data_IF_876563220937
#
_entry.id   IF_876563220937
#
_cell.length_a   1.000
_cell.length_b   1.000
_cell.length_c   1.000
_cell.angle_alpha   90.00
_cell.angle_beta   90.00
_cell.angle_gamma   90.00
#
_symmetry.space_group_name_H-M   'P 1'
#
loop_
_entity.id
_entity.type
_entity.pdbx_description
1 polymer ?
#
# COMPACT_ATOMS: atom_id res chain seq x y z
N UNK A 1 -21.60 1.91 2.87
CA UNK A 1 -20.53 2.56 3.77
C UNK A 1 -20.80 3.42 4.20
N UNK A 2 -21.63 4.50 3.92
CA UNK A 2 -21.76 5.54 4.94
C UNK A 2 -22.80 5.43 5.59
N UNK A 3 -23.43 3.94 6.00
CA UNK A 3 -24.41 3.82 7.17
C UNK A 3 -23.96 2.94 8.45
N UNK A 4 -22.36 2.43 7.63
CA UNK A 4 -22.15 1.64 8.78
C UNK A 4 -21.26 2.60 9.74
N UNK A 5 -21.29 3.66 9.88
CA UNK A 5 -21.11 4.61 11.01
C UNK A 5 -22.28 4.98 11.98
N UNK A 6 -23.49 4.59 11.45
CA UNK A 6 -24.34 4.92 12.84
C UNK A 6 -24.94 3.71 13.03
N UNK A 7 -23.99 2.57 13.10
CA UNK A 7 -24.15 1.36 13.82
C UNK A 7 -23.24 1.40 15.10
N UNK A 8 -22.94 2.72 14.89
CA UNK A 8 -22.37 2.99 17.04
C UNK A 8 -23.27 2.47 17.82
N UNK A 9 -24.79 2.49 17.98
CA UNK A 9 -25.80 2.66 18.38
C UNK A 9 -26.33 1.24 19.07
N UNK A 10 -26.07 -0.23 18.38
CA UNK A 10 -26.54 -1.31 18.66
C UNK A 10 -26.39 -2.39 19.54
N UNK A 11 -24.70 -1.59 19.96
CA UNK A 11 -23.88 -3.10 20.58
C UNK A 11 -23.18 -2.47 22.08
N UNK A 12 -24.62 -2.49 22.81
CA UNK A 12 -23.96 -1.78 24.12
C UNK A 12 -23.99 -3.41 25.11
N UNK A 13 -22.50 -3.71 24.99
CA UNK A 13 -21.87 -4.08 26.25
C UNK A 13 -20.52 -3.84 26.11
N UNK A 14 -19.61 -3.27 27.08
CA UNK A 14 -18.82 -3.68 28.15
C UNK A 14 -17.27 -3.95 27.45
N UNK A 15 -16.91 -3.48 26.54
CA UNK A 15 -15.82 -3.73 25.46
C UNK A 15 -15.24 -2.97 24.09
N UNK A 16 -15.12 -1.55 24.47
CA UNK A 16 -15.12 -0.47 23.41
C UNK A 16 -13.74 -0.86 22.41
N UNK A 17 -12.81 -1.32 22.83
CA UNK A 17 -11.62 -1.45 22.22
C UNK A 17 -12.04 -2.32 21.03
N UNK A 18 -12.21 -3.61 20.81
CA UNK A 18 -12.49 -4.82 19.97
C UNK A 18 -13.32 -4.20 18.69
N UNK A 19 -14.55 -3.38 19.06
CA UNK A 19 -15.60 -3.34 18.35
C UNK A 19 -14.67 -2.23 17.41
N UNK A 20 -14.26 -1.20 17.48
CA UNK A 20 -13.54 -0.20 16.73
C UNK A 20 -12.33 -0.76 15.61
N UNK A 21 -11.94 -1.89 16.29
CA UNK A 21 -10.99 -2.03 15.22
C UNK A 21 -11.41 -3.52 14.28
N UNK A 22 -12.63 -4.11 14.59
CA UNK A 22 -13.14 -4.92 13.72
C UNK A 22 -14.17 -4.31 12.95
N UNK A 23 -14.75 -3.00 12.91
CA UNK A 23 -15.86 -2.61 12.14
C UNK A 23 -15.74 -2.62 10.58
N UNK A 24 -14.40 -2.42 10.18
CA UNK A 24 -14.03 -2.66 8.57
C UNK A 24 -14.66 -4.28 8.35
N UNK A 25 -13.79 -5.22 9.05
CA UNK A 25 -13.76 -6.97 8.57
C UNK A 25 -15.63 -6.91 8.83
N UNK A 26 -16.03 -6.61 9.64
CA UNK A 26 -17.30 -6.77 9.99
C UNK A 26 -18.39 -6.46 9.05
N UNK A 27 -18.40 -4.95 8.78
CA UNK A 27 -19.43 -4.10 7.56
C UNK A 27 -18.68 -5.37 6.47
N UNK A 28 -17.20 -5.39 6.05
CA UNK A 28 -17.11 -6.51 4.71
C UNK A 28 -18.15 -8.17 4.57
N UNK A 29 -17.95 -8.18 6.22
CA UNK A 29 -18.77 -9.80 6.32
C UNK A 29 -19.93 -9.34 6.09
N UNK A 30 -20.61 -8.43 6.65
CA UNK A 30 -21.95 -8.32 6.55
C UNK A 30 -22.45 -8.13 5.33
N UNK A 31 -22.02 -7.64 4.71
CA UNK A 31 -22.18 -7.11 3.08
C UNK A 31 -21.92 -8.25 2.17
N UNK A 32 -20.79 -8.74 2.32
CA UNK A 32 -21.10 -10.13 1.74
C UNK A 32 -21.79 -11.16 2.12
N UNK A 33 -22.58 -11.29 2.99
CA UNK A 33 -23.67 -12.28 3.59
C UNK A 33 -24.53 -12.04 2.97
N UNK A 34 -25.08 -10.27 2.94
CA UNK A 34 -25.96 -9.51 2.25
C UNK A 34 -26.32 -10.04 0.79
N UNK A 35 -25.14 -9.81 0.02
CA UNK A 35 -24.63 -10.24 -1.62
C UNK A 35 -24.53 -11.83 -1.66
N UNK A 36 -24.32 -12.78 -0.68
CA UNK A 36 -24.99 -14.19 -1.22
C UNK A 36 -26.48 -14.30 -0.81
N UNK A 37 -27.08 -13.71 0.24
CA UNK A 37 -28.48 -13.87 0.18
C UNK A 37 -29.38 -13.65 -0.67
N UNK A 38 -28.81 -12.68 -1.48
CA UNK A 38 -29.08 -11.78 -2.72
C UNK A 38 -29.13 -12.79 -3.74
N UNK A 39 -27.76 -13.08 -3.82
CA UNK A 39 -27.94 -14.05 -5.06
C UNK A 39 -28.44 -15.26 -5.25
N UNK A 40 -28.71 -16.12 -3.54
CA UNK A 40 -29.16 -16.90 -3.26
C UNK A 40 -31.00 -16.94 -3.54
N UNK A 41 -31.39 -16.03 -3.32
CA UNK A 41 -32.96 -15.72 -3.53
C UNK A 41 -33.51 -15.32 -5.24
N UNK A 42 -32.22 -15.09 -5.94
CA UNK A 42 -32.43 -15.13 -7.38
C UNK A 42 -32.63 -13.60 -7.95
N UNK A 43 -31.66 -12.31 -7.52
CA UNK A 43 -32.50 -11.23 -7.05
C UNK A 43 -30.96 -10.58 -8.85
N UNK A 44 -29.42 -11.73 -8.40
CA UNK A 44 -29.51 -11.61 -10.24
C UNK A 44 -29.55 -12.67 -10.92
N UNK A 45 -30.42 -13.25 -11.23
CA UNK A 45 -30.58 -14.66 -12.13
C UNK A 45 -31.51 -14.05 -13.33
N UNK A 46 -31.15 -13.75 -13.91
CA UNK A 46 -31.84 -12.80 -15.39
C UNK A 46 -31.80 -14.45 -16.66
N UNK A 47 -33.05 -14.39 -16.54
CA UNK A 47 -34.06 -15.96 -17.41
C UNK A 47 -33.17 -15.45 -19.18
N UNK A 48 -32.20 -16.55 -19.56
CA UNK A 48 -32.10 -16.71 -20.49
C UNK A 48 -30.24 -16.15 -20.58
N UNK A 49 -29.78 -15.33 -19.58
CA UNK A 49 -27.84 -15.00 -19.22
C UNK A 49 -27.69 -15.68 -18.67
N UNK A 50 -26.46 -16.13 -19.07
CA UNK A 50 -24.94 -17.00 -17.73
C UNK A 50 -23.95 -15.70 -17.48
N UNK A 51 -23.80 -15.54 -16.38
CA UNK A 51 -22.67 -14.96 -15.91
C UNK A 51 -21.38 -15.12 -16.76
N UNK A 52 -21.11 -16.65 -17.10
CA UNK A 52 -19.74 -17.25 -17.40
C UNK A 52 -19.14 -16.39 -19.03
N UNK A 53 -20.36 -16.00 -19.07
CA UNK A 53 -20.19 -15.69 -21.22
C UNK A 53 -19.47 -13.94 -20.93
N UNK A 54 -18.33 -13.99 -21.51
CA UNK A 54 -18.06 -12.63 -21.56
C UNK A 54 -18.90 -11.84 -22.76
N UNK A 55 -19.16 -10.47 -22.30
CA UNK A 55 -19.39 -9.10 -22.84
C UNK A 55 -18.94 -8.88 -24.29
N UNK A 56 -18.95 -10.31 -24.89
CA UNK A 56 -19.06 -9.89 -26.48
C UNK A 56 -20.61 -9.37 -27.11
N UNK A 57 -20.08 -9.28 -28.62
CA UNK A 57 -21.56 -8.64 -29.07
C UNK A 57 -22.33 -9.92 -29.41
N UNK A 58 -21.84 -11.14 -28.80
CA UNK A 58 -22.82 -12.33 -29.33
C UNK A 58 -23.91 -12.27 -28.23
N UNK A 59 -23.69 -11.62 -27.39
CA UNK A 59 -25.29 -11.81 -26.35
C UNK A 59 -26.40 -10.43 -26.68
N UNK A 60 -27.45 -11.23 -26.30
CA UNK A 60 -29.08 -10.54 -26.82
C UNK A 60 -28.59 -9.05 -25.91
N UNK A 61 -29.35 -8.32 -26.88
CA UNK A 61 -29.22 -6.77 -26.06
C UNK A 61 -30.11 -6.31 -24.95
N UNK A 62 -30.82 -7.57 -23.98
CA UNK A 62 -31.07 -7.35 -22.91
C UNK A 62 -30.14 -7.91 -22.28
N UNK A 63 -29.90 -9.44 -22.49
CA UNK A 63 -28.31 -9.67 -21.28
C UNK A 63 -27.63 -8.84 -21.48
N UNK A 64 -27.12 -7.87 -22.49
CA UNK A 64 -25.97 -6.82 -22.25
C UNK A 64 -25.88 -5.94 -21.31
N UNK A 65 -27.34 -5.24 -20.76
CA UNK A 65 -27.94 -4.26 -20.12
C UNK A 65 -27.30 -4.81 -18.49
N UNK A 66 -27.70 -6.25 -18.43
CA UNK A 66 -27.54 -6.99 -16.88
C UNK A 66 -26.04 -7.69 -16.97
N UNK A 67 -25.27 -7.94 -17.34
CA UNK A 67 -24.14 -8.56 -17.71
C UNK A 67 -23.41 -8.21 -16.60
N UNK A 68 -22.82 -6.14 -16.59
CA UNK A 68 -22.31 -6.06 -16.01
C UNK A 68 -22.61 -6.05 -14.27
N UNK A 69 -23.83 -6.22 -13.97
CA UNK A 69 -24.08 -6.36 -12.65
C UNK A 69 -24.09 -7.76 -12.29
N UNK A 70 -24.13 -8.79 -13.09
CA UNK A 70 -24.40 -10.19 -12.68
C UNK A 70 -22.97 -10.24 -12.10
N UNK A 71 -21.84 -9.71 -13.06
CA UNK A 71 -20.58 -10.16 -12.97
C UNK A 71 -19.62 -9.70 -11.61
N UNK A 72 -20.65 -8.45 -11.81
CA UNK A 72 -19.63 -7.32 -9.94
C UNK A 72 -20.42 -7.80 -8.84
N UNK A 73 -21.94 -7.88 -8.83
CA UNK A 73 -22.11 -8.06 -7.52
C UNK A 73 -22.90 -9.35 -6.98
N UNK A 74 -22.74 -10.24 -7.96
CA UNK A 74 -22.87 -11.69 -7.48
C UNK A 74 -22.05 -12.10 -6.42
N UNK A 75 -22.33 -13.03 -5.47
CA UNK A 75 -21.35 -13.80 -4.87
C UNK A 75 -20.79 -15.43 -5.20
N UNK A 76 -21.13 -15.55 -6.25
CA UNK A 76 -21.16 -17.40 -6.63
C UNK A 76 -20.87 -16.72 -8.12
N UNK A 77 -20.05 -16.04 -8.71
CA UNK A 77 -19.27 -15.50 -9.93
C UNK A 77 -18.01 -16.23 -10.19
N UNK A 78 -17.62 -16.63 -8.76
CA UNK A 78 -16.08 -17.60 -8.73
C UNK A 78 -16.31 -18.80 -8.14
N UNK A 79 -15.84 -19.38 -9.52
CA UNK A 79 -15.55 -21.13 -9.10
C UNK A 79 -14.13 -21.51 -8.35
N UNK A 80 -13.19 -20.41 -7.87
CA UNK A 80 -12.52 -20.13 -7.11
C UNK A 80 -12.35 -21.37 -6.49
N UNK A 81 -13.40 -21.47 -5.28
CA UNK A 81 -13.41 -22.11 -4.00
C UNK A 81 -13.32 -23.69 -4.39
N UNK A 82 -14.13 -23.93 -5.50
CA UNK A 82 -14.26 -25.41 -6.20
C UNK A 82 -12.77 -26.35 -6.74
N UNK A 83 -12.47 -25.02 -7.02
CA UNK A 83 -11.33 -25.16 -8.11
C UNK A 83 -9.84 -25.23 -7.67
N UNK A 84 -9.23 -24.60 -6.94
CA UNK A 84 -8.46 -24.15 -5.34
C UNK A 84 -8.06 -25.60 -4.55
N UNK A 85 -6.79 -26.10 -4.80
CA UNK A 85 -6.05 -27.04 -3.98
C UNK A 85 -6.31 -26.53 -2.41
N UNK A 86 -6.03 -27.43 -1.44
CA UNK A 86 -6.30 -27.75 0.08
C UNK A 86 -4.81 -26.91 0.65
N UNK A 87 -3.63 -27.34 -0.14
CA UNK A 87 -2.56 -27.04 -0.12
C UNK A 87 -2.11 -26.50 -0.96
N UNK A 88 -1.29 -25.40 -1.36
CA UNK A 88 -0.09 -24.79 -2.22
C UNK A 88 1.18 -24.02 -1.76
N UNK A 89 1.76 -25.03 -1.39
CA UNK A 89 3.18 -24.33 -1.44
C UNK A 89 3.93 -23.15 -2.31
N UNK A 90 3.81 -22.25 -2.58
CA UNK A 90 4.89 -21.54 -3.38
C UNK A 90 6.14 -21.71 -3.73
N UNK A 91 6.86 -22.44 -4.66
CA UNK A 91 8.22 -22.33 -4.94
C UNK A 91 8.93 -21.14 -5.59
N UNK A 92 10.12 -20.89 -5.27
CA UNK A 92 10.96 -20.16 -6.21
C UNK A 92 11.40 -20.18 -7.06
N UNK A 93 10.88 -18.99 -8.34
CA UNK A 93 10.91 -18.25 -9.92
C UNK A 93 9.92 -19.97 -10.24
N UNK A 94 8.88 -19.65 -9.22
CA UNK A 94 7.22 -20.65 -10.16
C UNK A 94 6.80 -19.61 -11.49
N UNK A 95 7.54 -18.77 -11.58
CA UNK A 95 6.84 -17.61 -13.09
C UNK A 95 8.21 -17.59 -14.12
N UNK A 96 9.04 -17.67 -13.91
CA UNK A 96 10.46 -17.91 -14.48
C UNK A 96 11.08 -17.28 -13.70
N UNK A 97 12.68 -16.89 -14.64
CA UNK A 97 13.88 -16.32 -14.09
C UNK A 97 13.44 -14.94 -14.67
N UNK A 98 14.12 -13.81 -13.64
CA UNK A 98 14.12 -12.45 -13.50
C UNK A 98 14.56 -11.87 -14.79
N UNK A 99 13.72 -11.16 -15.36
CA UNK A 99 14.18 -10.90 -17.51
C UNK A 99 14.26 -9.40 -16.68
N UNK A 100 15.83 -8.47 -17.17
CA UNK A 100 16.11 -7.09 -16.30
C UNK A 100 15.61 -6.17 -17.96
N UNK A 101 14.53 -5.29 -18.07
CA UNK A 101 14.66 -4.11 -18.99
C UNK A 101 14.83 -3.36 -18.57
N UNK A 102 15.98 -2.51 -19.35
CA UNK A 102 16.38 -1.08 -18.94
C UNK A 102 15.26 0.01 -18.28
N UNK A 103 14.44 0.05 -19.15
CA UNK A 103 13.42 1.24 -18.84
C UNK A 103 12.20 0.81 -17.80
N UNK A 104 12.13 -0.49 -17.33
CA UNK A 104 11.24 -0.86 -16.20
C UNK A 104 11.87 -0.81 -14.68
N UNK A 105 12.99 -1.15 -15.06
CA UNK A 105 14.05 -0.86 -13.86
C UNK A 105 14.59 0.22 -13.19
N UNK A 106 14.50 1.45 -14.44
CA UNK A 106 14.99 2.57 -13.95
C UNK A 106 13.71 3.43 -13.34
N UNK A 107 12.04 2.48 -13.29
CA UNK A 107 11.06 3.25 -12.69
C UNK A 107 11.14 2.57 -11.50
N UNK A 108 11.70 1.37 -11.54
CA UNK A 108 11.16 0.90 -10.14
C UNK A 108 12.15 1.16 -8.84
N UNK A 109 13.40 1.36 -9.72
CA UNK A 109 15.05 1.87 -8.51
C UNK A 109 13.84 3.41 -8.05
N UNK A 110 13.29 4.37 -8.62
CA UNK A 110 13.06 5.62 -8.55
C UNK A 110 11.56 5.35 -7.50
N UNK A 111 10.68 4.30 -7.74
CA UNK A 111 9.71 4.10 -6.94
C UNK A 111 9.91 3.42 -5.68
N UNK A 112 11.67 2.58 -5.43
CA UNK A 112 11.92 1.73 -4.06
C UNK A 112 12.12 3.40 -3.53
N UNK A 113 13.17 4.22 -4.02
CA UNK A 113 13.49 5.07 -3.29
C UNK A 113 11.80 5.59 -2.54
N UNK A 114 11.24 6.34 -3.29
CA UNK A 114 10.09 6.71 -2.89
C UNK A 114 9.42 5.88 -1.65
N UNK A 115 9.40 4.72 -2.26
CA UNK A 115 8.69 3.62 -0.70
C UNK A 115 9.75 3.76 0.38
N UNK A 116 10.77 3.74 0.41
CA UNK A 116 11.87 3.98 1.38
C UNK A 116 11.79 5.24 1.93
N UNK A 117 11.64 6.44 1.82
CA UNK A 117 10.95 7.71 2.42
C UNK A 117 10.08 7.65 2.98
N UNK A 118 9.18 6.45 2.24
CA UNK A 118 7.72 7.00 2.96
C UNK A 118 8.17 5.73 4.33
N UNK A 119 8.71 4.80 4.38
CA UNK A 119 9.01 3.54 5.34
C UNK A 119 10.13 5.03 6.56
N UNK A 120 10.90 5.48 6.30
CA UNK A 120 11.60 6.83 7.17
C UNK A 120 10.39 7.24 8.03
N UNK A 121 9.43 7.81 7.22
CA UNK A 121 8.64 8.59 8.08
C UNK A 121 7.75 7.93 8.85
N UNK A 122 7.33 6.85 8.40
CA UNK A 122 7.01 5.31 9.55
C UNK A 122 7.47 5.18 11.08
N UNK A 123 8.60 4.88 10.41
CA UNK A 123 9.53 4.51 11.65
C UNK A 123 9.75 5.47 12.88
N UNK A 124 9.78 6.74 12.31
CA UNK A 124 9.77 8.32 13.19
C UNK A 124 8.22 7.65 14.03
N UNK A 125 7.64 7.36 13.03
CA UNK A 125 6.31 7.91 13.79
C UNK A 125 5.69 6.59 15.06
N UNK A 126 6.13 5.56 14.31
CA UNK A 126 5.89 4.39 15.01
C UNK A 126 6.66 4.67 16.41
N UNK A 127 7.58 4.85 16.71
CA UNK A 127 8.74 5.39 17.57
C UNK A 127 8.20 5.99 18.93
N UNK A 128 7.48 7.16 18.35
CA UNK A 128 6.46 8.17 19.10
C UNK A 128 5.22 7.21 19.39
N UNK A 129 4.72 6.97 18.69
CA UNK A 129 3.55 6.18 19.25
C UNK A 129 4.03 4.67 20.26
N UNK A 130 5.08 4.14 20.21
CA UNK A 130 5.65 3.18 21.19
C UNK A 130 6.27 4.16 22.65
N UNK A 131 6.04 5.38 22.59
CA UNK A 131 7.55 6.43 23.71
C UNK A 131 8.76 5.97 23.50
N UNK A 132 8.93 5.61 22.59
CA UNK A 132 10.47 5.16 22.76
C UNK A 132 11.15 6.38 21.63
N UNK A 133 12.50 6.57 22.28
CA UNK A 133 13.29 7.42 21.39
C UNK A 133 13.28 7.28 19.86
N UNK A 134 13.36 8.43 19.05
CA UNK A 134 13.59 8.25 17.99
C UNK A 134 14.78 7.46 17.53
N UNK A 135 14.59 6.64 16.32
CA UNK A 135 15.74 5.63 15.80
C UNK A 135 16.33 6.27 15.11
N UNK A 136 17.89 6.04 15.43
CA UNK A 136 18.98 6.44 14.73
C UNK A 136 19.61 6.37 13.40
N UNK A 137 20.59 7.23 12.60
CA UNK A 137 20.13 6.72 11.25
C UNK A 137 21.12 5.11 10.82
N UNK A 138 21.95 4.60 12.10
CA UNK A 138 22.24 3.22 12.04
C UNK A 138 21.15 2.36 11.85
N UNK A 139 19.88 2.35 12.57
CA UNK A 139 18.63 1.71 12.73
C UNK A 139 17.87 1.52 11.39
N UNK A 140 17.87 2.73 11.50
CA UNK A 140 16.74 2.99 9.81
C UNK A 140 17.68 2.53 8.93
N UNK A 141 18.84 2.43 8.72
CA UNK A 141 19.83 1.40 7.72
C UNK A 141 19.48 0.67 7.71
N UNK A 142 19.34 -0.27 8.45
CA UNK A 142 19.31 -1.99 8.88
C UNK A 142 17.46 -2.04 8.51
N UNK A 143 16.75 -1.40 8.98
CA UNK A 143 15.51 -1.48 8.48
C UNK A 143 15.38 -0.89 6.93
N UNK A 144 15.35 -0.79 6.31
CA UNK A 144 15.62 -0.03 4.99
C UNK A 144 16.56 -1.24 4.30
N UNK A 145 17.38 -1.76 4.71
CA UNK A 145 17.70 -2.99 4.04
C UNK A 145 17.31 -4.06 4.13
N UNK A 146 16.94 -4.49 5.64
CA UNK A 146 15.81 -5.83 5.10
C UNK A 146 14.58 -5.74 4.43
N UNK A 147 14.41 -4.13 4.12
CA UNK A 147 12.94 -4.08 3.18
C UNK A 147 13.51 -4.50 1.87
N UNK A 148 14.28 -3.98 1.54
CA UNK A 148 15.30 -4.25 0.09
C UNK A 148 15.40 -5.80 -0.13
N UNK A 149 15.92 -6.69 1.00
CA UNK A 149 16.35 -7.99 1.09
C UNK A 149 14.95 -8.63 0.95
N UNK A 150 14.10 -8.52 1.37
CA UNK A 150 12.33 -8.59 2.21
C UNK A 150 11.65 -8.44 0.43
N UNK A 151 12.05 -7.83 -0.27
CA UNK A 151 11.94 -7.47 -1.42
C UNK A 151 12.24 -8.52 -2.88
N UNK A 152 13.78 -8.66 -2.35
CA UNK A 152 14.17 -9.51 -3.95
C UNK A 152 13.62 -10.79 -3.56
N UNK A 153 13.62 -11.32 -2.35
CA UNK A 153 12.61 -12.00 -1.34
C UNK A 153 11.31 -12.98 -2.31
N UNK A 154 10.66 -11.46 -2.13
CA UNK A 154 9.13 -11.64 -2.87
C UNK A 154 9.25 -11.37 -4.44
N UNK A 155 10.56 -10.84 -4.76
CA UNK A 155 10.68 -11.00 -6.58
C UNK A 155 11.13 -12.33 -7.02
N UNK A 156 12.02 -13.04 -6.24
CA UNK A 156 11.99 -14.69 -6.28
C UNK A 156 11.09 -15.54 -5.93
N UNK A 157 9.96 -15.43 -5.59
CA UNK A 157 8.74 -15.86 -4.89
C UNK A 157 7.65 -15.52 -5.95
N UNK A 158 7.83 -14.42 -6.67
CA UNK A 158 6.34 -14.20 -8.08
C UNK A 158 5.69 -13.11 -7.29
N UNK A 159 5.69 -12.35 -6.51
CA UNK A 159 4.72 -11.64 -5.52
C UNK A 159 4.67 -10.60 -6.56
N UNK A 160 5.19 -10.25 -7.68
CA UNK A 160 5.29 -9.11 -8.63
C UNK A 160 5.33 -7.89 -8.18
N UNK A 161 5.26 -7.92 -6.73
CA UNK A 161 5.21 -6.49 -5.58
C UNK A 161 6.64 -6.18 -4.81
N UNK A 162 7.12 -5.19 -4.13
CA UNK A 162 7.84 -4.74 -3.45
C UNK A 162 7.22 -5.34 -2.04
N UNK A 163 8.73 -5.17 -1.29
CA UNK A 163 7.90 -5.11 0.41
C UNK A 163 8.29 -3.35 0.93
N UNK A 164 7.39 -2.93 1.97
CA UNK A 164 7.19 -1.97 2.35
C UNK A 164 6.71 -1.88 3.99
N UNK A 165 6.94 -1.12 4.81
CA UNK A 165 6.40 -1.09 5.85
C UNK A 165 4.81 -0.50 5.40
N UNK A 166 4.14 -0.85 6.46
CA UNK A 166 2.81 -0.88 6.81
C UNK A 166 2.07 0.29 7.41
N UNK A 167 2.33 1.44 6.64
CA UNK A 167 1.68 2.91 7.74
C UNK A 167 0.26 2.30 8.98
N UNK A 168 -0.32 1.72 8.04
CA UNK A 168 -1.55 1.09 8.70
C UNK A 168 -1.69 0.43 10.25
N UNK A 169 -0.32 -0.32 10.27
CA UNK A 169 0.22 -1.17 10.91
C UNK A 169 0.61 -0.64 11.92
N UNK A 170 1.25 0.62 12.21
CA UNK A 170 1.85 1.69 13.23
C UNK A 170 0.34 2.46 13.95
N UNK A 171 -0.56 2.54 12.89
CA UNK A 171 -2.12 2.72 13.26
C UNK A 171 -2.49 2.29 14.05
N UNK A 172 -2.71 0.95 14.12
CA UNK A 172 -3.03 -0.17 14.95
C UNK A 172 -2.91 0.09 16.15
N UNK A 173 -1.07 -0.20 16.36
CA UNK A 173 -0.80 -0.10 17.44
C UNK A 173 -1.09 1.51 18.55
N UNK A 174 -1.27 2.32 17.60
CA UNK A 174 -2.16 3.34 18.17
C UNK A 174 -3.33 3.24 18.84
N UNK A 175 -3.63 2.70 18.59
CA UNK A 175 -5.52 2.16 18.82
C UNK A 175 -4.91 1.09 19.89
N UNK A 176 -4.89 0.08 19.61
CA UNK A 176 -4.41 -0.92 20.21
C UNK A 176 -3.66 -1.11 21.63
N UNK A 177 -2.97 0.07 21.86
CA UNK A 177 -2.06 -0.02 22.76
C UNK A 177 -1.10 -1.02 23.01
N UNK A 178 -0.83 -1.56 21.80
CA UNK A 178 0.08 -3.03 22.18
C UNK A 178 1.31 -2.70 21.25
N UNK A 179 2.75 -2.84 21.14
CA UNK A 179 3.37 -2.68 21.06
C UNK A 179 4.54 -4.15 21.29
N UNK A 180 3.82 -5.18 21.25
CA UNK A 180 4.67 -6.22 21.25
C UNK A 180 5.16 -7.03 20.36
N UNK A 181 6.69 -7.16 20.26
CA UNK A 181 7.20 -8.26 19.03
C UNK A 181 6.71 -9.32 19.01
N UNK A 182 6.36 -10.07 20.36
CA UNK A 182 5.77 -11.37 20.03
C UNK A 182 4.64 -11.55 19.82
N UNK A 183 3.53 -10.41 19.87
CA UNK A 183 2.44 -10.59 18.38
C UNK A 183 2.56 -10.51 17.24
N UNK A 184 3.39 -9.27 16.75
CA UNK A 184 4.11 -9.42 15.31
C UNK A 184 4.79 -10.66 14.75
N UNK A 185 5.33 -11.49 15.88
CA UNK A 185 5.80 -12.97 15.17
C UNK A 185 4.56 -13.62 15.01
N UNK A 186 3.92 -13.92 16.20
CA UNK A 186 2.83 -14.88 16.13
C UNK A 186 1.52 -14.28 14.71
N UNK A 187 1.93 -13.16 14.38
CA UNK A 187 0.92 -12.81 13.12
C UNK A 187 1.62 -13.00 12.13
N UNK A 188 2.84 -12.61 11.82
CA UNK A 188 3.34 -13.45 10.34
C UNK A 188 3.28 -14.55 10.17
N UNK A 189 3.94 -15.87 11.76
CA UNK A 189 3.40 -16.91 11.40
C UNK A 189 2.32 -17.39 10.91
N UNK A 190 1.26 -16.85 11.48
CA UNK A 190 -0.46 -17.10 10.92
C UNK A 190 -0.69 -16.35 9.70
N UNK A 191 0.00 -15.63 9.20
CA UNK A 191 0.13 -15.10 7.58
C UNK A 191 0.66 -16.64 6.75
N UNK A 192 2.11 -16.92 7.41
CA UNK A 192 2.60 -17.70 6.54
C UNK A 192 1.95 -19.24 6.62
N UNK A 193 1.26 -19.43 6.97
CA UNK A 193 0.57 -21.06 7.42
C UNK A 193 -0.71 -20.27 6.60
N UNK A 194 -1.19 -19.43 6.63
CA UNK A 194 -2.62 -19.00 5.68
C UNK A 194 -2.18 -19.20 3.94
N UNK A 195 -0.74 -18.30 4.00
CA UNK A 195 -1.00 -18.28 2.56
C UNK A 195 -0.08 -19.81 1.54
N UNK A 196 0.14 -20.69 2.68
CA UNK A 196 0.12 -22.35 2.16
C UNK A 196 -1.47 -23.06 2.13
N UNK A 197 -2.38 -22.50 2.44
CA UNK A 197 -4.19 -22.86 2.36
C UNK A 197 -4.32 -22.20 1.37
N UNK A 198 -4.73 -22.99 0.02
CA UNK A 198 -5.45 -23.03 -1.54
C UNK A 198 -6.63 -22.43 -1.03
N UNK A 199 -7.18 -23.02 -0.30
CA UNK A 199 -8.75 -22.41 0.01
C UNK A 199 -8.89 -20.97 0.52
N UNK A 200 -7.95 -20.51 1.46
CA UNK A 200 -8.11 -19.20 1.96
C UNK A 200 -7.82 -18.09 1.05
N UNK A 201 -6.76 -18.42 -0.32
CA UNK A 201 -6.43 -17.41 -1.09
C UNK A 201 -7.77 -17.82 -2.12
N UNK A 202 -8.40 -18.76 -2.11
CA UNK A 202 -9.49 -18.90 -3.66
C UNK A 202 -10.53 -18.01 -2.54
N UNK A 203 -10.86 -18.34 -1.41
CA UNK A 203 -12.20 -17.52 -0.93
C UNK A 203 -11.70 -16.05 -0.75
N UNK A 204 -10.21 -15.48 -0.90
CA UNK A 204 -10.19 -13.88 -1.03
C UNK A 204 -9.96 -13.52 -2.20
N UNK A 205 -9.68 -14.29 -3.41
CA UNK A 205 -9.86 -13.94 -4.40
C UNK A 205 -11.23 -13.70 -5.77
N UNK A 206 -12.01 -14.77 -4.19
CA UNK A 206 -13.69 -14.91 -4.68
C UNK A 206 -14.21 -13.68 -4.27
N UNK A 207 -13.70 -12.33 -3.28
CA UNK A 207 -13.95 -11.02 -3.03
C UNK A 207 -14.51 -10.47 -4.24
N UNK A 208 -15.78 -9.90 -4.48
CA UNK A 208 -16.06 -9.02 -5.57
C UNK A 208 -15.54 -7.78 -5.51
N UNK A 209 -14.64 -7.67 -6.74
CA UNK A 209 -13.86 -6.30 -6.78
C UNK A 209 -14.68 -4.90 -6.28
N UNK A 210 -15.84 -4.67 -6.48
CA UNK A 210 -16.78 -3.84 -5.40
C UNK A 210 -16.62 -3.49 -4.11
N UNK A 211 -16.35 -4.67 -3.55
CA UNK A 211 -16.11 -4.96 -2.35
C UNK A 211 -14.90 -4.04 -2.13
N UNK A 212 -13.96 -4.74 -2.51
CA UNK A 212 -11.98 -5.09 -2.54
C UNK A 212 -11.86 -3.82 -2.94
N UNK A 213 -12.55 -2.56 -3.83
CA UNK A 213 -12.47 -1.26 -4.35
C UNK A 213 -12.90 -0.47 -2.85
N UNK A 214 -13.51 -0.93 -2.40
CA UNK A 214 -14.31 0.16 -1.57
C UNK A 214 -13.91 0.12 0.30
N UNK A 215 -12.89 -1.38 0.44
CA UNK A 215 -12.14 -1.86 1.35
C UNK A 215 -11.00 -0.29 0.88
N UNK A 216 -10.56 -0.52 0.09
CA UNK A 216 -9.38 -0.06 -0.51
C UNK A 216 -9.22 1.28 -0.30
N UNK A 217 -10.17 2.13 -0.85
CA UNK A 217 -10.46 3.46 -0.74
C UNK A 217 -10.68 3.92 0.57
N UNK A 218 -11.61 3.29 1.71
CA UNK A 218 -10.97 3.58 3.34
C UNK A 218 -9.71 3.58 3.62
N UNK A 219 -9.05 2.71 3.20
CA UNK A 219 -7.62 2.15 3.48
C UNK A 219 -7.24 3.63 3.05
N UNK A 220 -7.32 3.88 1.62
CA UNK A 220 -6.02 5.07 0.94
C UNK A 220 -6.77 6.19 1.44
N UNK A 221 -7.26 6.89 2.17
CA UNK A 221 -8.39 7.36 3.26
C UNK A 221 -7.51 8.03 4.54
N UNK A 222 -7.52 7.08 5.10
CA UNK A 222 -6.99 6.70 5.87
C UNK A 222 -5.46 7.02 5.82
N UNK A 223 -4.71 6.11 5.14
CA UNK A 223 -3.08 6.75 4.71
C UNK A 223 -3.16 8.23 4.26
N UNK A 224 -3.86 9.04 4.13
CA UNK A 224 -3.82 10.21 3.50
C UNK A 224 -4.46 11.50 5.10
N UNK A 225 -5.35 10.51 5.76
CA UNK A 225 -4.95 11.52 7.19
C UNK A 225 -4.13 11.10 8.20
N UNK A 226 -3.50 9.94 8.19
CA UNK A 226 -2.12 9.70 8.76
C UNK A 226 -1.31 10.55 8.24
N UNK A 227 -0.98 10.67 6.92
CA UNK A 227 0.33 11.50 6.30
C UNK A 227 0.18 12.91 6.75
N UNK A 228 -1.06 13.56 6.75
CA UNK A 228 -0.85 14.93 7.21
C UNK A 228 -1.21 15.07 8.58
N UNK A 229 -1.62 14.31 9.65
CA UNK A 229 -1.59 13.82 11.04
C UNK A 229 0.21 13.94 11.01
N UNK A 230 0.53 13.54 10.47
CA UNK A 230 2.04 13.81 10.60
C UNK A 230 2.58 15.17 10.75
N UNK A 231 1.85 15.74 9.99
CA UNK A 231 2.61 17.62 9.08
C UNK A 231 2.54 17.96 10.93
N UNK A 232 1.68 17.73 12.00
CA UNK A 232 1.44 18.36 13.11
C UNK A 232 2.65 18.34 14.30
N UNK A 233 4.00 17.65 14.01
CA UNK A 233 5.48 17.70 13.95
C UNK A 233 6.19 18.70 13.70
N UNK A 234 6.20 19.45 12.73
CA UNK A 234 6.58 20.75 12.06
C UNK A 234 5.81 21.94 12.43
N UNK A 235 6.48 22.96 12.28
CA UNK A 235 5.75 23.88 12.72
C UNK A 235 4.51 24.65 11.41
N UNK A 236 3.60 23.91 11.54
CA UNK A 236 2.63 24.34 10.21
C UNK A 236 1.81 25.20 10.72
N UNK A 237 1.96 26.40 11.32
CA UNK A 237 1.67 27.92 11.55
C UNK A 237 2.54 28.62 10.54
N UNK A 238 3.68 28.17 9.91
CA UNK A 238 4.82 29.08 8.73
C UNK A 238 3.94 29.35 7.63
N UNK A 239 4.01 30.03 6.88
CA UNK A 239 3.74 30.51 6.17
C UNK A 239 4.28 29.66 4.53
N UNK A 240 5.73 29.21 5.06
CA UNK A 240 6.71 28.56 4.34
C UNK A 240 6.30 27.02 4.36
N UNK A 241 6.05 26.48 5.14
CA UNK A 241 5.60 25.20 5.07
C UNK A 241 4.12 24.81 4.64
N UNK A 242 2.99 26.13 5.00
CA UNK A 242 1.62 25.53 3.80
C UNK A 242 2.41 26.16 2.75
N UNK A 243 3.28 26.55 2.18
CA UNK A 243 3.33 26.78 0.94
C UNK A 243 3.62 25.51 0.45
N UNK A 244 4.18 25.01 0.71
CA UNK A 244 5.62 23.55 0.23
C UNK A 244 4.59 22.39 0.12
N UNK A 245 3.55 22.62 1.33
CA UNK A 245 2.41 21.26 1.40
C UNK A 245 1.42 21.22 0.29
N UNK A 246 0.80 22.73 0.25
CA UNK A 246 -0.40 23.03 -0.62
C UNK A 246 0.20 23.25 -2.19
N UNK A 247 1.55 23.88 -2.62
CA UNK A 247 2.03 23.60 -4.04
C UNK A 247 2.37 21.69 -4.19
N UNK A 248 3.04 20.87 -3.46
CA UNK A 248 3.07 19.99 -3.36
C UNK A 248 2.09 18.61 -3.60
N UNK A 249 1.21 19.15 -2.79
CA UNK A 249 -0.20 18.12 -2.88
C UNK A 249 -0.92 18.47 -4.64
N UNK A 250 -1.17 20.20 -4.61
CA UNK A 250 -1.60 20.60 -5.68
C UNK A 250 -1.09 19.61 -7.14
N UNK A 251 0.00 20.03 -7.04
CA UNK A 251 0.88 19.52 -8.44
C UNK A 251 1.42 18.28 -8.73
N UNK A 252 0.96 17.40 -7.13
CA UNK A 252 1.01 16.03 -7.18
C UNK A 252 -0.15 15.55 -7.79
N UNK A 253 -0.78 15.83 -7.87
CA UNK A 253 -2.60 15.58 -8.00
C UNK A 253 -3.04 15.79 -9.89
N UNK A 254 -2.37 17.64 -9.78
CA UNK A 254 -2.23 17.76 -11.07
C UNK A 254 -1.35 17.64 -12.50
N UNK A 255 0.07 17.15 -12.06
CA UNK A 255 0.72 16.43 -13.60
C UNK A 255 0.45 15.26 -13.79
N UNK A 256 0.65 14.18 -12.86
CA UNK A 256 -0.02 12.88 -13.35
C UNK A 256 -1.22 12.66 -13.85
N UNK A 257 -2.40 13.80 -13.95
CA UNK A 257 -3.64 14.07 -14.48
C UNK A 257 -3.31 14.05 -15.75
N UNK A 258 -2.40 15.17 -16.14
CA UNK A 258 -2.06 15.53 -17.35
C UNK A 258 -1.29 14.52 -18.12
N UNK A 259 -0.33 14.04 -17.56
CA UNK A 259 0.46 13.06 -18.40
C UNK A 259 -1.05 11.69 -18.79
N UNK A 260 -1.89 11.53 -17.65
CA UNK A 260 -2.73 9.53 -17.79
C UNK A 260 -3.83 10.31 -18.72
N UNK A 261 -4.01 12.00 -18.76
CA UNK A 261 -5.31 12.02 -20.03
C UNK A 261 -4.16 12.73 -21.57
N UNK A 262 -3.04 12.84 -21.71
CA UNK A 262 -2.30 13.21 -22.62
C UNK A 262 -3.08 12.49 -23.96
N UNK A 263 -2.94 12.56 -24.90
CA UNK A 263 -3.80 12.07 -26.32
C UNK A 263 -3.00 12.48 -27.00
N UNK A 264 -1.79 11.58 -27.64
CA UNK A 264 -2.06 11.47 -29.55
C UNK A 264 -2.45 10.23 -29.91
N UNK A 265 -3.79 10.13 -30.28
CA UNK A 265 -4.33 9.62 -31.36
C UNK A 265 -4.61 7.95 -30.81
N UNK A 266 -4.69 7.66 -29.17
CA UNK A 266 -5.04 6.53 -28.99
C UNK A 266 -6.52 6.20 -28.68
N UNK A 267 -6.93 5.65 -29.59
CA UNK A 267 -9.09 5.14 -29.91
C UNK A 267 -8.90 3.66 -28.90
N UNK A 268 -8.12 3.50 -27.99
CA UNK A 268 -8.24 2.14 -27.51
C UNK A 268 -8.81 2.31 -25.92
N UNK A 269 -9.83 1.86 -25.57
CA UNK A 269 -10.56 2.09 -24.30
C UNK A 269 -9.67 0.93 -23.64
N UNK A 270 -8.30 1.51 -22.94
CA UNK A 270 -8.00 0.84 -21.91
C UNK A 270 -8.92 0.88 -20.57
N UNK A 271 -8.91 -0.35 -19.84
CA UNK A 271 -8.89 -0.76 -18.72
C UNK A 271 -8.32 0.13 -17.65
N UNK A 272 -9.35 1.28 -16.26
CA UNK A 272 -8.34 2.04 -15.46
C UNK A 272 -6.74 1.55 -14.98
N UNK A 273 -6.63 0.23 -15.05
CA UNK A 273 -5.10 -0.36 -14.11
C UNK A 273 -3.81 0.24 -15.50
N UNK A 274 -4.61 0.05 -16.48
CA UNK A 274 -3.35 0.09 -17.92
C UNK A 274 -2.79 1.67 -18.09
N UNK A 275 -3.37 2.57 -17.57
CA UNK A 275 -3.57 4.19 -17.25
C UNK A 275 -2.05 4.95 -17.89
N UNK A 276 -1.57 4.28 -16.35
CA UNK A 276 -0.23 4.61 -16.35
C UNK A 276 0.84 3.92 -17.06
N UNK A 277 0.77 2.73 -18.06
CA UNK A 277 1.51 2.43 -18.84
C UNK A 277 1.02 2.97 -19.91
N UNK A 278 -0.52 3.33 -20.46
CA UNK A 278 -0.36 3.92 -22.05
C UNK A 278 0.15 5.44 -21.66
N UNK A 279 0.45 6.35 -20.45
CA UNK A 279 1.06 7.55 -20.23
C UNK A 279 2.50 7.10 -20.59
N UNK A 280 2.98 6.41 -20.00
CA UNK A 280 4.49 5.80 -20.30
C UNK A 280 4.87 5.81 -22.15
N UNK A 281 3.73 5.47 -22.12
CA UNK A 281 4.50 4.53 -23.61
C UNK A 281 4.05 5.73 -24.67
N UNK A 282 3.06 6.88 -25.02
CA UNK A 282 2.77 7.80 -25.95
C UNK A 282 2.40 9.19 -24.70
N UNK A 283 3.16 9.68 -23.90
CA UNK A 283 3.45 10.67 -23.38
C UNK A 283 3.99 11.97 -23.67
N UNK A 284 3.95 12.74 -23.25
CA UNK A 284 4.04 14.56 -23.44
C UNK A 284 5.50 14.74 -23.60
N UNK A 285 6.47 13.75 -22.91
CA UNK A 285 8.25 13.85 -23.15
C UNK A 285 8.60 13.41 -24.58
N UNK A 286 9.11 13.79 -25.49
CA UNK A 286 9.61 13.10 -26.26
C UNK A 286 11.30 13.74 -26.65
N UNK A 287 12.02 13.07 -26.41
CA UNK A 287 13.71 13.52 -26.62
C UNK A 287 14.30 12.48 -27.11
N UNK A 288 15.48 12.27 -27.52
CA UNK A 288 16.40 11.71 -28.72
C UNK A 288 16.37 9.70 -28.17
N UNK A 289 16.22 9.44 -26.93
CA UNK A 289 16.11 8.75 -26.06
C UNK A 289 14.69 7.87 -25.73
N UNK A 290 13.76 7.37 -26.74
CA UNK A 290 12.84 6.42 -26.50
C UNK A 290 13.21 5.80 -25.19
N UNK A 291 13.55 5.05 -24.78
CA UNK A 291 14.12 4.28 -23.49
C UNK A 291 13.83 5.40 -22.11
N UNK A 292 14.42 6.78 -22.10
CA UNK A 292 14.03 7.82 -21.13
C UNK A 292 12.87 8.05 -21.25
N UNK A 293 12.20 8.30 -22.25
CA UNK A 293 10.52 9.33 -22.63
C UNK A 293 10.06 7.91 -22.13
N UNK A 294 9.61 6.77 -21.77
CA UNK A 294 9.13 5.93 -21.23
C UNK A 294 9.29 5.86 -19.48
N UNK A 295 10.43 5.97 -19.66
CA UNK A 295 10.81 6.20 -17.92
C UNK A 295 10.00 7.10 -17.41
N UNK A 296 10.44 8.39 -18.12
CA UNK A 296 9.87 9.82 -17.46
C UNK A 296 8.46 10.07 -17.48
N UNK A 297 7.91 9.41 -18.68
CA UNK A 297 6.28 9.97 -19.19
C UNK A 297 5.64 8.90 -17.77
N UNK A 298 6.43 8.06 -17.45
CA UNK A 298 5.86 7.14 -16.29
C UNK A 298 5.56 7.37 -14.93
N UNK A 299 6.83 8.26 -14.86
CA UNK A 299 7.87 8.67 -13.38
C UNK A 299 6.07 9.71 -13.29
N UNK A 300 5.88 10.85 -14.02
CA UNK A 300 5.40 11.58 -13.81
C UNK A 300 4.07 11.31 -14.13
N UNK A 301 3.63 10.56 -14.59
CA UNK A 301 2.25 9.44 -14.49
C UNK A 301 1.60 9.12 -12.67
N UNK A 302 2.99 9.19 -11.94
CA UNK A 302 2.64 8.52 -10.54
C UNK A 302 2.97 9.77 -9.74
N UNK A 303 1.77 9.98 -8.87
CA UNK A 303 1.41 10.91 -7.80
C UNK A 303 2.27 10.91 -6.95
N UNK A 304 2.52 9.80 -6.49
CA UNK A 304 3.51 9.85 -5.19
C UNK A 304 5.30 10.33 -5.53
N UNK A 305 5.70 10.18 -6.83
CA UNK A 305 6.90 10.54 -7.24
C UNK A 305 7.12 11.79 -7.53
N UNK A 306 6.07 12.51 -7.94
CA UNK A 306 5.87 13.95 -8.50
C UNK A 306 5.59 14.76 -7.03
N UNK A 307 4.69 14.17 -6.35
CA UNK A 307 4.41 14.81 -4.78
C UNK A 307 5.59 14.83 -4.01
N UNK A 308 6.94 13.76 -4.33
CA UNK A 308 8.47 13.46 -3.72
C UNK A 308 8.88 14.73 -4.10
N UNK A 309 8.94 14.89 -5.32
CA UNK A 309 9.93 15.44 -6.49
C UNK A 309 9.30 17.16 -5.51
N UNK A 310 8.51 17.10 -6.18
CA UNK A 310 8.24 19.09 -5.79
C UNK A 310 7.97 19.57 -4.45
N UNK A 311 7.99 18.73 -3.39
CA UNK A 311 7.96 18.65 -1.70
C UNK A 311 10.23 18.76 -1.65
N UNK A 312 10.78 17.54 -2.19
CA UNK A 312 11.96 18.30 -1.90
C UNK A 312 12.64 18.96 -2.79
N UNK A 313 11.91 19.59 -3.93
CA UNK A 313 12.77 20.81 -4.74
C UNK A 313 11.94 22.23 -3.90
N UNK A 314 11.01 22.18 -2.63
CA UNK A 314 10.68 23.27 -2.38
C UNK A 314 11.02 23.39 -1.06
N UNK A 315 11.54 22.40 -0.26
CA UNK A 315 11.84 22.79 1.07
C UNK A 315 13.37 22.78 0.82
N UNK A 316 13.94 22.36 -0.17
CA UNK A 316 15.85 22.60 -0.40
C UNK A 316 15.70 24.14 -1.06
N UNK A 317 14.72 24.69 -1.98
CA UNK A 317 14.84 26.02 -2.61
C UNK A 317 14.34 26.72 -1.33
N UNK A 318 12.80 26.82 -0.86
CA UNK A 318 12.77 28.22 -0.10
C UNK A 318 13.50 28.37 1.62
N UNK A 319 14.00 29.37 1.44
CA UNK A 319 14.53 29.71 2.49
C UNK A 319 14.08 29.56 3.96
N UNK A 320 14.56 28.95 5.03
CA UNK A 320 13.45 28.65 6.45
C UNK A 320 14.55 27.87 7.18
N UNK A 321 14.20 28.27 8.50
CA UNK A 321 14.71 27.75 9.70
C UNK A 321 14.54 26.31 10.24
N UNK A 322 15.97 25.50 11.01
CA UNK A 322 15.82 24.51 11.56
C UNK A 322 14.33 23.71 12.28
N UNK A 323 13.99 24.78 12.70
CA UNK A 323 12.96 24.51 13.29
C UNK A 323 11.36 24.50 12.56
N UNK A 324 11.11 24.96 11.99
CA UNK A 324 10.56 25.17 10.53
C UNK A 324 10.27 23.88 9.70
N UNK A 325 11.55 23.05 9.37
CA UNK A 325 11.72 22.18 8.70
C UNK A 325 11.63 20.78 9.50
N UNK A 326 11.50 21.31 10.72
CA UNK A 326 10.96 20.41 11.74
C UNK A 326 12.23 19.08 11.98
N UNK A 327 13.85 19.56 11.40
CA UNK A 327 14.88 18.97 11.41
C UNK A 327 15.20 18.85 13.49
N UNK A 328 15.02 20.08 14.24
CA UNK A 328 15.33 19.62 15.52
C UNK A 328 15.35 18.70 16.29
N UNK A 329 14.09 17.66 15.92
CA UNK A 329 14.04 16.81 16.96
C UNK A 329 14.93 15.21 16.34
N UNK A 330 15.59 15.63 15.15
CA UNK A 330 16.69 14.89 14.58
C UNK A 330 17.84 14.80 15.25
N UNK A 331 18.41 16.20 15.54
CA UNK A 331 20.24 16.47 15.79
C UNK A 331 20.10 15.47 17.65
N UNK A 332 19.03 15.69 18.28
CA UNK A 332 19.53 14.87 19.74
C UNK A 332 19.73 13.38 19.33
N UNK A 333 19.60 12.45 18.51
CA UNK A 333 19.40 11.31 17.79
C UNK A 333 20.79 11.24 17.86
N UNK A 334 22.02 11.59 17.46
CA UNK A 334 23.30 11.08 17.42
C UNK A 334 23.67 11.16 18.76
N UNK A 335 23.25 12.80 19.90
CA UNK A 335 23.32 12.10 22.01
C UNK A 335 22.88 10.76 21.72
N UNK A 336 22.19 10.08 21.64
CA UNK A 336 21.51 9.11 21.94
C UNK A 336 22.34 8.00 21.50
N UNK A 337 22.76 8.01 20.23
CA UNK A 337 23.30 7.04 19.78
C UNK A 337 24.66 6.22 20.78
N UNK A 338 25.41 6.83 21.72
CA UNK A 338 26.12 6.59 22.40
C UNK A 338 25.60 5.92 23.89
N UNK A 339 24.21 6.30 24.43
CA UNK A 339 23.27 5.28 25.43
C UNK A 339 23.42 3.89 25.09
N UNK A 340 24.12 2.95 25.74
CA UNK A 340 23.48 1.05 25.53
C UNK A 340 22.76 0.78 26.43
N UNK A 341 21.85 1.95 27.01
CA UNK A 341 20.26 1.55 27.04
C UNK A 341 19.34 1.61 26.41
N UNK A 342 19.63 2.39 25.44
CA UNK A 342 19.22 2.70 23.88
C UNK A 342 19.05 1.59 22.72
N UNK A 343 20.04 1.01 22.65
CA UNK A 343 20.64 0.04 21.83
C UNK A 343 20.02 -1.71 21.96
N UNK A 344 18.90 -1.35 23.47
CA UNK A 344 18.21 -2.71 23.79
C UNK A 344 16.79 -2.41 23.31
N UNK A 345 16.10 -1.19 22.96
CA UNK A 345 15.00 -1.27 22.47
C UNK A 345 14.74 -1.40 21.15
N UNK A 346 16.16 -1.23 20.01
CA UNK A 346 15.82 -1.60 19.06
C UNK A 346 17.44 -2.92 18.83
N UNK A 347 17.42 -3.52 19.80
CA UNK A 347 18.10 -4.90 19.49
C UNK A 347 17.41 -5.67 18.45
N UNK A 348 18.13 -6.79 18.05
CA UNK A 348 17.56 -7.85 17.06
C UNK A 348 17.08 -9.09 18.17
N UNK A 349 16.43 -9.93 17.81
CA UNK A 349 16.20 -11.30 18.06
C UNK A 349 17.28 -11.64 18.75
N UNK A 350 17.71 -12.44 20.02
CA UNK A 350 18.77 -13.08 20.52
C UNK A 350 19.93 -14.08 19.25
N UNK A 351 18.80 -14.84 18.64
CA UNK A 351 19.46 -15.75 17.86
C UNK A 351 20.16 -15.02 16.45
N UNK A 352 19.28 -14.15 16.21
CA UNK A 352 20.21 -13.33 14.68
C UNK A 352 21.49 -12.39 15.25
N UNK A 353 21.59 -11.51 16.78
CA UNK A 353 22.29 -10.87 17.16
C UNK A 353 23.01 -11.43 17.32
N UNK A 354 23.62 -12.96 17.73
CA UNK A 354 24.56 -13.75 17.67
C UNK A 354 25.26 -14.03 16.24
N UNK A 355 24.37 -14.23 15.33
CA UNK A 355 24.64 -14.52 14.12
C UNK A 355 25.74 -13.24 13.44
N UNK A 356 25.01 -11.91 13.22
CA UNK A 356 25.36 -10.78 13.29
C UNK A 356 26.58 -9.88 13.92
N UNK A 357 26.51 -10.67 15.24
CA UNK A 357 27.78 -9.83 15.72
C UNK A 357 29.15 -10.59 15.43
N UNK A 358 29.04 -11.66 14.64
CA UNK A 358 30.22 -12.35 14.00
C UNK A 358 30.50 -11.62 12.36
N UNK A 359 29.77 -11.22 11.79
CA UNK A 359 29.89 -10.35 10.57
C UNK A 359 30.32 -8.56 11.06
N UNK A 360 31.73 -8.56 11.41
CA UNK A 360 32.02 -7.10 11.86
C UNK A 360 31.10 -5.88 10.57
N UNK A 361 30.72 -6.23 9.60
CA UNK A 361 30.37 -5.03 8.61
C UNK A 361 28.55 -4.23 9.20
N UNK A 362 28.06 -4.75 10.42
CA UNK A 362 26.91 -4.59 10.62
C UNK A 362 27.06 -3.99 11.67
N UNK A 363 28.09 -3.24 11.96
CA UNK A 363 28.20 -2.32 13.45
C UNK A 363 28.52 -0.73 13.16
N UNK A 364 28.12 -0.10 12.09
CA UNK A 364 27.72 1.11 12.13
C UNK A 364 26.38 2.01 11.95
#
# INVERSE_FOLDING_TARGET
MVDSLFLVGIFFVGRHVIVRSLQVPLSVTITWIYAFFLTAGGAYDYKGCSPDIPSSNILVDECRKHAYTMKHCRADASNAWRTAAWVRIPYPLQWGVPIFHFRTSLIMIIVSLVASVDSVGTYHSASLLVSSKPPTPGVVSRGIALEGFCSLLAGIWGSGTGSTTLTENTHTINITKMASRRALVFGALFLILFSVVGKVGAILASIPLSLAAAILCFMWALVVAVGLSTLQYTQTASFRNITIVGVSLFLGLSIPTYFQQYQPESILMLPSYFVPYAAASDGPVHTINEQLDFSINALLSMSMVVTLLVAFVLDNTVPGSRDERGVYIWSCAEDVATDPSFQLDYSLPGKFSSLCCRSSCLRA
#
